data_IF_879817035909
#
_entry.id   IF_879817035909
#
_cell.length_a   1.000
_cell.length_b   1.000
_cell.length_c   1.000
_cell.angle_alpha   90.00
_cell.angle_beta   90.00
_cell.angle_gamma   90.00
#
_symmetry.space_group_name_H-M   'P 1'
#
loop_
_entity.id
_entity.type
_entity.pdbx_description
1 polymer ?
#
# COMPACT_ATOMS: atom_id res chain seq x y z
N UNK A 1 -13.07 63.67 36.98
CA UNK A 1 -13.63 62.86 35.76
C UNK A 1 -12.35 61.50 35.50
N UNK A 2 -13.23 60.50 35.70
CA UNK A 2 -12.48 58.72 35.90
C UNK A 2 -13.14 58.09 35.01
N UNK A 3 -12.13 58.22 34.01
CA UNK A 3 -12.29 57.43 32.22
C UNK A 3 -11.91 55.84 32.87
N UNK A 4 -12.98 54.71 32.74
CA UNK A 4 -13.45 53.30 33.15
C UNK A 4 -12.72 53.34 31.67
N UNK A 5 -11.46 52.66 31.57
CA UNK A 5 -11.20 51.61 29.97
C UNK A 5 -11.81 49.96 30.65
N UNK A 6 -12.67 49.83 30.09
CA UNK A 6 -13.22 48.29 29.67
C UNK A 6 -12.32 47.24 28.36
N UNK A 7 -11.49 46.64 29.18
CA UNK A 7 -10.80 45.70 28.58
C UNK A 7 -11.44 44.36 28.10
N UNK A 8 -11.73 44.61 26.81
CA UNK A 8 -12.47 43.15 26.39
C UNK A 8 -12.05 42.33 25.37
N UNK A 9 -11.74 40.77 27.03
CA UNK A 9 -10.98 40.09 26.66
C UNK A 9 -12.05 38.86 25.85
N UNK A 10 -11.07 38.85 24.67
CA UNK A 10 -11.44 38.05 23.36
C UNK A 10 -11.01 36.78 23.42
N UNK A 11 -12.05 36.06 23.79
CA UNK A 11 -11.92 34.50 24.33
C UNK A 11 -11.87 33.40 23.28
N UNK A 12 -10.78 33.12 22.94
CA UNK A 12 -10.63 32.68 21.28
C UNK A 12 -10.96 31.09 22.06
N UNK A 13 -11.74 30.50 21.22
CA UNK A 13 -12.66 29.04 21.31
C UNK A 13 -11.54 28.15 20.37
N UNK A 14 -10.51 27.74 21.13
CA UNK A 14 -9.80 26.59 20.02
C UNK A 14 -10.59 25.51 20.07
N UNK A 15 -11.19 25.71 18.31
CA UNK A 15 -11.97 24.63 17.56
C UNK A 15 -10.93 23.05 17.99
N UNK A 16 -11.09 21.80 18.87
CA UNK A 16 -10.38 20.77 18.85
C UNK A 16 -10.27 20.50 17.09
N UNK A 17 -8.91 20.57 16.69
CA UNK A 17 -8.90 19.88 15.43
C UNK A 17 -9.76 18.42 15.23
N UNK A 18 -10.36 18.24 14.65
CA UNK A 18 -10.86 16.60 14.48
C UNK A 18 -9.79 15.67 13.66
N UNK A 19 -9.40 15.04 14.80
CA UNK A 19 -8.75 14.32 14.36
C UNK A 19 -8.83 13.34 13.18
N UNK A 20 -8.49 13.23 12.30
CA UNK A 20 -8.81 13.19 10.68
C UNK A 20 -8.06 11.33 10.71
N UNK A 21 -10.11 10.21 10.51
CA UNK A 21 -9.47 9.30 11.05
C UNK A 21 -8.67 8.87 9.42
N UNK A 22 -7.59 8.28 9.98
CA UNK A 22 -6.72 7.94 8.48
C UNK A 22 -6.60 6.05 8.65
N UNK A 23 -7.38 5.54 9.20
CA UNK A 23 -7.90 4.10 8.88
C UNK A 23 -8.33 3.70 7.60
N UNK A 24 -7.06 3.24 7.05
CA UNK A 24 -7.69 2.89 5.35
C UNK A 24 -9.26 2.55 5.38
N UNK A 25 -10.03 3.29 5.26
CA UNK A 25 -11.64 2.47 4.95
C UNK A 25 -11.79 1.58 3.63
N UNK A 26 -11.43 0.16 4.42
CA UNK A 26 -12.05 -0.99 3.40
C UNK A 26 -13.51 -0.42 3.95
N UNK A 27 -14.17 -0.12 2.90
CA UNK A 27 -15.70 -0.44 2.88
C UNK A 27 -15.89 -1.70 3.91
N UNK A 28 -17.02 -1.53 4.87
CA UNK A 28 -17.33 -2.56 5.57
C UNK A 28 -17.90 -3.93 4.15
N UNK A 29 -17.93 -4.91 4.40
CA UNK A 29 -18.71 -5.52 3.68
C UNK A 29 -20.09 -5.63 3.29
N UNK A 30 -20.76 -5.56 2.17
CA UNK A 30 -21.90 -5.72 1.88
C UNK A 30 -22.99 -6.23 3.30
N UNK A 31 -23.71 -5.89 3.77
CA UNK A 31 -24.69 -6.11 5.05
C UNK A 31 -24.96 -7.64 4.54
N UNK A 32 -25.24 -7.93 3.55
CA UNK A 32 -25.86 -9.25 3.32
C UNK A 32 -24.75 -10.35 2.75
N UNK A 33 -24.59 -11.24 3.80
CA UNK A 33 -23.72 -12.73 3.83
C UNK A 33 -24.50 -13.65 3.50
N UNK A 34 -25.85 -13.28 3.00
CA UNK A 34 -26.48 -15.14 3.20
C UNK A 34 -26.23 -15.62 1.85
N UNK A 35 -25.84 -15.23 1.19
CA UNK A 35 -25.07 -16.14 0.03
C UNK A 35 -24.05 -16.93 -0.09
N UNK A 36 -23.70 -17.92 -0.84
CA UNK A 36 -22.47 -18.29 -0.67
C UNK A 36 -21.18 -17.41 -0.63
N UNK A 37 -20.30 -17.46 0.23
CA UNK A 37 -18.80 -16.76 0.26
C UNK A 37 -18.43 -16.79 -1.25
N UNK A 38 -18.14 -16.06 -2.40
CA UNK A 38 -16.87 -15.98 -2.52
C UNK A 38 -16.05 -16.24 -2.64
N UNK A 39 -15.58 -17.47 -3.77
CA UNK A 39 -13.88 -18.01 -3.21
C UNK A 39 -12.77 -16.93 -3.45
N UNK A 40 -11.61 -17.19 -3.07
CA UNK A 40 -10.95 -15.83 -2.89
C UNK A 40 -10.58 -16.04 -4.77
N UNK A 41 -10.12 -14.73 -5.28
CA UNK A 41 -8.98 -15.04 -6.59
C UNK A 41 -7.78 -15.65 -6.43
N UNK A 42 -7.13 -15.78 -7.64
CA UNK A 42 -6.33 -16.62 -7.98
C UNK A 42 -5.05 -15.94 -6.61
N UNK A 43 -4.16 -16.85 -6.14
CA UNK A 43 -3.21 -16.13 -5.11
C UNK A 43 -2.02 -17.05 -4.63
N UNK A 44 -1.22 -16.63 -4.29
CA UNK A 44 0.15 -17.46 -3.71
C UNK A 44 -0.35 -18.07 -2.52
N UNK A 45 0.27 -19.20 -2.11
CA UNK A 45 -0.36 -19.98 -0.43
C UNK A 45 0.01 -19.05 0.47
N UNK A 46 -0.82 -18.73 1.61
CA UNK A 46 0.20 -17.96 2.96
C UNK A 46 1.13 -17.93 3.07
N UNK A 47 1.54 -19.27 3.43
CA UNK A 47 2.85 -19.40 3.41
C UNK A 47 4.32 -18.83 2.86
N UNK A 48 3.76 -18.83 1.72
CA UNK A 48 4.89 -18.12 0.49
C UNK A 48 4.32 -16.63 0.61
N UNK A 49 3.21 -15.98 0.65
CA UNK A 49 3.00 -14.58 0.87
C UNK A 49 3.64 -13.93 2.30
N UNK A 50 3.96 -14.60 3.42
CA UNK A 50 4.30 -14.32 4.43
C UNK A 50 5.88 -14.15 4.32
N UNK A 51 6.42 -15.28 3.85
CA UNK A 51 7.74 -15.64 3.24
C UNK A 51 8.06 -14.06 3.01
N UNK A 52 7.60 -13.80 1.58
CA UNK A 52 8.01 -12.73 0.58
C UNK A 52 7.55 -11.46 1.49
N UNK A 53 6.89 -10.96 2.43
CA UNK A 53 6.53 -9.97 3.00
C UNK A 53 7.76 -10.34 3.91
N UNK A 54 8.17 -10.97 4.81
CA UNK A 54 9.30 -10.82 6.16
C UNK A 54 10.61 -10.88 5.27
N UNK A 55 10.73 -11.42 4.31
CA UNK A 55 12.17 -11.26 3.40
C UNK A 55 12.24 -9.82 2.65
N UNK A 56 11.44 -9.13 2.67
CA UNK A 56 11.44 -8.06 1.51
C UNK A 56 11.25 -6.74 3.03
N UNK A 57 11.15 -7.18 3.98
CA UNK A 57 10.97 -6.19 5.36
C UNK A 57 12.25 -6.13 5.92
N UNK A 58 13.18 -7.53 5.81
CA UNK A 58 14.21 -7.91 6.59
C UNK A 58 15.01 -7.56 5.41
N UNK A 59 15.70 -7.18 4.24
CA UNK A 59 16.41 -6.31 3.27
C UNK A 59 16.37 -5.21 3.41
N UNK A 60 14.85 -4.32 3.86
CA UNK A 60 14.96 -2.81 3.74
C UNK A 60 15.67 -2.51 5.54
N UNK A 61 15.14 -3.31 6.32
CA UNK A 61 15.91 -3.39 7.38
C UNK A 61 17.33 -3.41 7.62
N UNK A 62 18.22 -4.15 6.55
CA UNK A 62 19.86 -4.38 6.63
C UNK A 62 20.11 -3.51 6.21
N UNK A 63 19.65 -2.68 5.26
CA UNK A 63 20.21 -1.30 4.24
C UNK A 63 20.71 -0.30 5.31
N UNK A 64 21.85 0.13 4.72
CA UNK A 64 22.21 1.01 5.70
C UNK A 64 21.55 2.19 6.77
N UNK A 65 21.04 2.54 5.73
CA UNK A 65 19.57 3.45 6.60
C UNK A 65 18.38 2.77 7.30
N UNK A 66 18.49 1.42 7.83
CA UNK A 66 17.82 0.77 8.68
C UNK A 66 16.46 0.86 8.06
N UNK A 67 15.74 0.95 6.76
CA UNK A 67 14.21 1.09 6.52
C UNK A 67 13.55 0.52 7.60
N UNK A 68 12.09 0.86 7.67
CA UNK A 68 11.26 0.20 8.81
C UNK A 68 9.93 0.67 7.57
N UNK A 69 9.55 -0.61 7.13
CA UNK A 69 8.65 -0.74 5.98
C UNK A 69 7.15 -1.48 5.91
N UNK A 70 6.76 -1.63 5.37
CA UNK A 70 5.18 -2.05 5.23
C UNK A 70 5.57 -2.96 4.19
N UNK A 71 5.13 -4.63 4.06
CA UNK A 71 5.06 -4.97 2.75
C UNK A 71 3.24 -5.31 3.00
N UNK A 72 3.25 -5.45 1.97
CA UNK A 72 1.41 -5.56 1.15
C UNK A 72 1.85 -6.97 0.34
N UNK A 73 0.75 -8.45 0.35
CA UNK A 73 1.23 -9.30 -0.54
C UNK A 73 -0.67 -9.37 -0.92
N UNK A 74 -0.76 -9.20 -2.05
CA UNK A 74 -2.89 -10.02 -2.14
C UNK A 74 -2.37 -10.81 -3.19
N UNK A 75 -3.59 -10.94 -3.82
CA UNK A 75 -4.25 -12.16 -4.58
C UNK A 75 -4.55 -11.08 -5.55
N UNK A 76 -5.07 -11.98 -7.24
CA UNK A 76 -4.26 -11.56 -8.59
C UNK A 76 -5.95 -10.17 -8.24
N UNK A 77 -6.86 -10.37 -7.66
CA UNK A 77 -8.05 -9.44 -7.69
C UNK A 77 -7.70 -8.13 -7.09
N UNK A 78 -6.41 -7.88 -6.31
CA UNK A 78 -5.95 -6.97 -4.71
C UNK A 78 -6.64 -7.61 -3.42
N UNK A 79 -7.17 -8.59 -3.46
CA UNK A 79 -7.32 -8.61 -2.13
C UNK A 79 -5.96 -9.06 -0.99
N UNK A 80 -5.71 -8.43 0.18
CA UNK A 80 -4.14 -9.13 0.83
C UNK A 80 -4.28 -10.46 1.38
N UNK A 81 -3.68 -10.88 1.00
CA UNK A 81 -3.24 -12.17 1.43
C UNK A 81 -2.95 -12.09 3.59
N UNK A 82 -1.30 -11.30 3.21
CA UNK A 82 -0.79 -10.91 4.11
C UNK A 82 -0.14 -9.52 4.07
N UNK A 83 -0.28 -8.54 5.27
CA UNK A 83 0.19 -7.39 5.34
C UNK A 83 1.18 -7.29 6.91
N UNK A 84 2.61 -6.54 6.54
CA UNK A 84 2.94 -6.83 7.45
C UNK A 84 4.35 -5.67 7.88
N UNK A 85 3.73 -4.90 8.66
CA UNK A 85 4.39 -3.95 9.25
C UNK A 85 5.74 -3.92 9.88
N UNK A 86 6.99 -3.26 9.84
CA UNK A 86 7.79 -3.60 10.75
C UNK A 86 8.46 -2.83 11.78
N UNK A 87 8.43 -2.89 13.03
CA UNK A 87 8.17 -2.48 13.93
C UNK A 87 8.44 -0.93 13.77
N UNK A 88 8.45 0.11 14.28
CA UNK A 88 8.34 1.24 13.88
C UNK A 88 8.02 1.64 12.55
N UNK A 89 7.59 1.60 11.71
CA UNK A 89 6.79 1.46 10.54
C UNK A 89 5.84 2.84 10.55
N UNK A 90 5.77 3.62 9.68
CA UNK A 90 5.19 4.62 9.82
C UNK A 90 3.39 4.23 9.00
N UNK A 91 2.40 4.52 9.96
CA UNK A 91 0.92 4.21 9.57
C UNK A 91 0.93 4.31 8.03
N UNK A 92 1.29 5.40 7.70
CA UNK A 92 1.01 6.24 6.33
C UNK A 92 1.61 5.16 4.94
N UNK A 93 2.34 4.35 5.23
CA UNK A 93 3.03 2.98 4.57
C UNK A 93 2.14 1.96 4.43
N UNK A 94 1.34 1.72 5.08
CA UNK A 94 0.16 0.80 4.78
C UNK A 94 -0.65 1.27 3.87
N UNK A 95 -0.98 2.43 4.00
CA UNK A 95 -2.22 3.29 3.03
C UNK A 95 -1.40 3.21 0.86
N UNK A 96 -0.36 3.53 1.41
CA UNK A 96 0.63 3.71 0.11
C UNK A 96 0.96 2.57 -0.57
N UNK A 97 1.18 1.13 0.32
CA UNK A 97 1.21 -0.14 -0.14
C UNK A 97 -0.05 -0.25 -0.87
N UNK A 98 -1.13 -0.13 -0.11
CA UNK A 98 -2.32 -0.90 -1.11
C UNK A 98 -2.47 0.22 -1.85
N UNK A 99 -2.56 1.19 -2.63
CA UNK A 99 -2.21 2.42 -3.69
C UNK A 99 -1.18 1.37 -4.67
N UNK A 100 -0.20 0.98 -4.33
CA UNK A 100 0.36 0.29 -5.08
C UNK A 100 0.07 -1.07 -5.74
N UNK A 101 -0.27 -1.58 -4.68
CA UNK A 101 -1.48 -3.33 -5.17
C UNK A 101 -2.52 -2.78 -6.57
N UNK A 102 -3.33 -2.04 -6.01
CA UNK A 102 -4.08 -1.86 -6.60
C UNK A 102 -3.70 -0.96 -8.02
N UNK A 103 -2.44 -0.30 -8.37
CA UNK A 103 -1.88 -0.23 -9.05
C UNK A 103 -1.40 -1.38 -10.27
N UNK A 104 -0.09 -2.41 -9.64
CA UNK A 104 -0.26 -3.45 -10.13
C UNK A 104 -1.37 -4.29 -10.32
N UNK A 105 -2.35 -4.74 -10.01
CA UNK A 105 -3.64 -5.63 -10.37
C UNK A 105 -4.48 -4.69 -11.62
N UNK A 106 -4.47 -3.59 -11.44
CA UNK A 106 -4.95 -3.10 -12.72
C UNK A 106 -4.78 -2.48 -13.77
N UNK A 107 -3.24 -2.23 -13.93
CA UNK A 107 -2.77 -2.38 -14.67
C UNK A 107 -1.51 -3.46 -14.94
N UNK A 108 -1.14 -4.76 -14.13
CA UNK A 108 -0.52 -5.60 -14.62
C UNK A 108 1.15 -5.32 -14.73
N UNK A 109 1.60 -4.53 -14.48
CA UNK A 109 2.55 -3.67 -14.42
C UNK A 109 3.49 -3.29 -12.88
N UNK A 110 4.74 -2.84 -13.28
CA UNK A 110 5.24 -2.84 -11.65
C UNK A 110 5.06 -1.22 -11.30
N UNK A 111 4.86 -0.89 -10.04
CA UNK A 111 4.34 0.51 -9.89
C UNK A 111 5.37 1.91 -10.35
N UNK A 112 6.31 1.13 -10.53
CA UNK A 112 7.63 2.04 -10.86
C UNK A 112 7.94 2.74 -12.18
N UNK A 113 7.69 1.62 -13.43
CA UNK A 113 7.02 2.12 -14.26
C UNK A 113 5.92 2.27 -14.99
N UNK A 114 4.59 2.29 -14.18
CA UNK A 114 3.68 3.11 -14.04
C UNK A 114 3.89 4.57 -13.75
N UNK A 115 4.43 4.96 -12.70
CA UNK A 115 5.42 6.26 -12.54
C UNK A 115 5.91 6.71 -14.07
N UNK A 116 6.98 5.96 -14.38
CA UNK A 116 7.82 6.19 -15.52
C UNK A 116 7.11 6.58 -16.82
N UNK A 117 6.36 5.78 -16.83
CA UNK A 117 5.11 6.29 -17.97
C UNK A 117 4.23 7.66 -17.63
N UNK A 118 4.03 8.04 -16.02
CA UNK A 118 3.28 8.88 -16.34
C UNK A 118 3.81 10.16 -16.68
N UNK A 119 4.69 10.07 -16.27
CA UNK A 119 6.40 11.21 -16.85
C UNK A 119 6.17 11.94 -18.16
N UNK A 120 5.86 10.79 -19.39
CA UNK A 120 5.75 11.17 -20.69
C UNK A 120 4.26 11.26 -21.22
N UNK A 121 3.30 10.44 -20.52
CA UNK A 121 1.70 10.32 -20.85
C UNK A 121 0.96 10.49 -19.95
N UNK A 122 0.64 12.05 -20.51
CA UNK A 122 -0.06 13.04 -19.60
C UNK A 122 -1.58 12.36 -19.34
N UNK A 123 -1.89 11.59 -20.66
CA UNK A 123 -3.81 10.94 -20.09
C UNK A 123 -3.34 9.91 -19.22
N UNK A 124 -2.65 8.70 -18.88
CA UNK A 124 -2.26 8.15 -17.96
C UNK A 124 -1.97 8.20 -16.81
N UNK A 125 -1.30 9.43 -17.15
CA UNK A 125 -0.73 10.72 -15.38
C UNK A 125 -2.37 10.88 -14.89
N UNK A 126 -3.32 11.40 -15.60
CA UNK A 126 -4.43 11.84 -15.72
C UNK A 126 -5.23 11.12 -15.05
N UNK A 127 -5.38 10.13 -15.59
CA UNK A 127 -5.68 8.68 -15.28
C UNK A 127 -5.82 7.80 -13.95
N UNK A 128 -4.11 7.74 -13.59
CA UNK A 128 -3.59 7.19 -12.19
C UNK A 128 -4.60 8.33 -11.20
N UNK A 129 -4.25 9.70 -10.96
CA UNK A 129 -4.59 10.86 -10.46
C UNK A 129 -6.06 10.65 -10.40
N UNK A 130 -6.89 10.49 -11.01
CA UNK A 130 -8.13 10.36 -10.74
C UNK A 130 -8.59 9.07 -10.02
N UNK A 131 -7.74 8.20 -9.52
CA UNK A 131 -8.22 6.82 -8.81
C UNK A 131 -8.00 7.49 -7.58
N UNK A 132 -8.93 7.03 -6.71
CA UNK A 132 -8.43 7.63 -5.64
C UNK A 132 -7.85 5.99 -4.65
N UNK A 133 -7.90 4.96 -5.27
CA UNK A 133 -6.99 4.15 -4.90
C UNK A 133 -6.01 3.97 -5.03
N UNK A 134 -5.57 4.96 -6.19
CA UNK A 134 -3.91 4.40 -6.69
C UNK A 134 -3.03 5.76 -6.80
N UNK A 135 -4.17 7.32 -6.42
CA UNK A 135 -3.50 8.50 -6.32
C UNK A 135 -2.27 8.71 -5.78
N UNK A 136 -2.03 7.87 -4.50
CA UNK A 136 -0.90 7.85 -3.92
C UNK A 136 0.62 6.62 -4.20
N UNK A 137 0.13 6.11 -5.66
CA UNK A 137 1.29 4.65 -5.47
C UNK A 137 2.18 6.00 -5.95
N UNK A 138 3.20 5.37 -5.57
CA UNK A 138 4.84 5.14 -5.70
C UNK A 138 5.56 3.77 -6.20
N UNK A 139 6.85 4.01 -6.83
CA UNK A 139 7.55 2.51 -6.60
C UNK A 139 7.70 2.23 -5.44
N UNK A 140 7.94 0.58 -5.82
CA UNK A 140 7.73 -0.94 -4.85
C UNK A 140 6.60 -1.66 -5.12
N UNK A 141 5.74 -1.85 -5.98
CA UNK A 141 4.71 -2.56 -6.18
C UNK A 141 5.25 -3.75 -7.36
N UNK A 142 5.27 -4.54 -7.19
CA UNK A 142 5.72 -5.94 -7.94
C UNK A 142 4.57 -6.42 -8.59
N UNK A 143 4.18 -7.39 -9.48
CA UNK A 143 3.28 -8.20 -9.79
C UNK A 143 3.99 -9.42 -9.70
N UNK A 144 3.22 -10.37 -8.82
CA UNK A 144 3.89 -12.04 -9.03
C UNK A 144 2.90 -12.41 -9.68
N UNK A 145 3.98 -12.96 -10.80
CA UNK A 145 3.51 -13.91 -12.33
C UNK A 145 3.98 -14.96 -12.11
N UNK A 146 2.63 -16.27 -12.49
CA UNK A 146 3.40 -17.52 -12.72
C UNK A 146 2.97 -17.74 -14.24
N UNK A 147 3.92 -17.86 -15.25
CA UNK A 147 3.82 -17.53 -16.30
C UNK A 147 3.56 -16.25 -16.91
N UNK A 148 1.76 -16.10 -17.88
CA UNK A 148 1.85 -14.94 -18.14
C UNK A 148 0.58 -14.87 -17.51
N UNK A 149 0.50 -15.53 -16.22
CA UNK A 149 -0.91 -15.49 -15.35
C UNK A 149 -0.50 -13.99 -14.20
N UNK A 150 -1.05 -13.02 -14.08
CA UNK A 150 -0.83 -12.17 -12.65
C UNK A 150 -1.68 -13.22 -11.65
N UNK A 151 -0.88 -13.58 -10.69
CA UNK A 151 -1.25 -14.49 -9.45
C UNK A 151 -1.53 -13.75 -8.16
N UNK A 152 -0.88 -12.30 -8.06
CA UNK A 152 -0.88 -11.42 -7.23
C UNK A 152 -0.10 -9.84 -7.38
N UNK A 153 0.16 -9.70 -5.96
CA UNK A 153 1.35 -8.53 -6.18
C UNK A 153 2.24 -8.44 -4.35
N UNK A 154 3.05 -7.66 -4.48
CA UNK A 154 3.71 -8.08 -3.32
C UNK A 154 4.30 -5.82 -3.51
N UNK A 155 3.84 -5.36 -2.37
CA UNK A 155 4.00 -4.04 -2.54
C UNK A 155 4.82 -3.51 -1.19
N UNK A 156 5.71 -3.25 -0.91
CA UNK A 156 6.89 -2.35 -0.41
C UNK A 156 6.65 -0.83 0.06
N UNK A 157 6.51 -0.32 0.99
CA UNK A 157 6.44 1.35 1.03
C UNK A 157 7.17 1.48 2.28
N UNK A 158 7.60 2.62 2.76
CA UNK A 158 8.53 3.06 3.46
C UNK A 158 10.13 3.39 3.79
N UNK A 159 10.27 3.40 2.20
CA UNK A 159 11.96 3.97 2.25
C UNK A 159 11.46 5.35 1.62
N UNK A 160 11.82 6.67 1.78
CA UNK A 160 11.94 8.29 1.41
C UNK A 160 12.57 8.35 0.31
N UNK A 161 13.96 7.69 -0.03
CA UNK A 161 14.87 7.77 -1.32
C UNK A 161 14.70 6.89 -2.36
N UNK A 162 13.67 5.64 -2.31
CA UNK A 162 12.96 4.74 -3.67
C UNK A 162 13.30 3.56 -3.74
N UNK A 163 14.14 2.89 -2.45
CA UNK A 163 14.34 1.21 -2.34
C UNK A 163 13.31 0.63 -2.54
N UNK A 164 11.97 0.68 -2.69
CA UNK A 164 11.15 0.04 -1.97
C UNK A 164 10.71 -1.08 -3.08
N UNK A 165 10.90 -0.78 -4.16
CA UNK A 165 11.43 -1.66 -5.44
C UNK A 165 12.49 -2.65 -5.07
N UNK A 166 13.71 -2.45 -4.83
CA UNK A 166 14.85 -3.47 -4.10
C UNK A 166 14.06 -4.39 -3.24
N UNK A 167 13.88 -3.78 -2.25
CA UNK A 167 12.91 -4.70 -0.94
C UNK A 167 11.89 -5.24 -1.28
N UNK A 168 10.82 -5.04 -2.56
CA UNK A 168 9.80 -6.15 -2.89
C UNK A 168 10.69 -6.95 -3.60
N UNK A 169 11.54 -6.79 -4.54
CA UNK A 169 12.14 -7.78 -4.99
C UNK A 169 12.84 -8.76 -4.68
N UNK A 170 13.37 -8.35 -3.67
CA UNK A 170 14.58 -9.23 -2.58
C UNK A 170 13.38 -10.30 -2.25
N UNK A 171 12.06 -9.49 -1.64
CA UNK A 171 11.20 -10.71 -1.14
C UNK A 171 10.28 -11.47 -2.33
N UNK A 172 10.04 -10.98 -3.71
CA UNK A 172 9.72 -12.08 -4.62
C UNK A 172 10.89 -12.92 -4.77
N UNK A 173 11.66 -13.06 -5.13
CA UNK A 173 12.92 -13.70 -5.48
C UNK A 173 13.07 -15.11 -3.83
N UNK A 174 12.61 -14.82 -2.86
CA UNK A 174 12.42 -15.80 -1.83
C UNK A 174 11.70 -16.87 -2.67
N UNK A 175 10.50 -16.68 -3.26
CA UNK A 175 9.21 -17.50 -3.75
C UNK A 175 9.02 -18.26 -5.05
N UNK A 176 10.14 -17.26 -6.05
CA UNK A 176 9.28 -16.87 -7.50
C UNK A 176 10.01 -18.51 -8.47
N UNK A 177 10.75 -19.35 -7.53
CA UNK A 177 10.91 -20.51 -8.12
C UNK A 177 10.16 -21.71 -7.02
N UNK A 178 8.92 -21.31 -6.54
CA UNK A 178 8.62 -22.29 -5.70
C UNK A 178 6.87 -21.83 -5.49
N UNK A 179 6.39 -21.29 -6.52
CA UNK A 179 4.98 -20.55 -6.49
C UNK A 179 4.24 -21.62 -6.65
N UNK A 180 2.98 -21.93 -5.68
CA UNK A 180 2.01 -22.84 -5.11
C UNK A 180 1.07 -21.85 -5.45
N UNK A 181 -0.13 -22.02 -6.00
CA UNK A 181 -1.58 -21.54 -5.67
C UNK A 181 -2.31 -21.89 -4.79
N UNK A 182 -2.99 -21.14 -4.33
CA UNK A 182 -4.33 -21.57 -3.19
C UNK A 182 -5.13 -22.66 -4.09
N UNK A 183 -5.41 -23.25 -3.60
CA UNK A 183 -7.00 -24.39 -4.03
C UNK A 183 -7.99 -23.92 -3.66
#
# INVERSE_FOLDING_TARGET
MKKIFLASALLMLATPALAQDLSPTMAPPPADTSGPRPHRAVGITTDLAVRAAMAANEYCAKMPKNYRVTTLVTDSAGVPITLISYDNGAQITQRIAFGKANLVVKYKMKSSDAVARAKTDAAFKAELAADPLIAAARPGGLPIMMGDQLVGSIDVSGTPDGHDDECAQAGLDTIKDNLKLIQ
#
